data_IF_075357745581
#
_entry.id   IF_075357745581
#
_cell.length_a   1.000
_cell.length_b   1.000
_cell.length_c   1.000
_cell.angle_alpha   90.00
_cell.angle_beta   90.00
_cell.angle_gamma   90.00
#
_symmetry.space_group_name_H-M   'P 1'
#
loop_
_entity.id
_entity.type
_entity.pdbx_description
1 polymer ?
#
# COMPACT_ATOMS: atom_id res chain seq x y z
N UNK A 1 61.11 57.53 0.38
CA UNK A 1 60.01 57.18 0.78
C UNK A 1 60.03 55.81 -0.45
N UNK A 2 59.21 54.81 -0.04
CA UNK A 2 58.50 53.51 -1.40
C UNK A 2 56.98 53.60 -1.37
N UNK A 3 56.72 54.92 -2.60
CA UNK A 3 55.28 54.65 -2.98
C UNK A 3 54.84 53.48 -3.28
N UNK A 4 54.14 52.44 -2.50
CA UNK A 4 53.32 51.31 -2.69
C UNK A 4 52.08 51.61 -3.61
N UNK A 5 52.18 51.36 -4.62
CA UNK A 5 50.98 51.39 -5.45
C UNK A 5 49.50 50.03 -5.19
N UNK A 6 49.06 50.94 -4.11
CA UNK A 6 47.43 50.26 -4.55
C UNK A 6 46.89 50.06 -5.20
N UNK A 7 46.92 49.01 -5.82
CA UNK A 7 45.69 48.21 -6.83
C UNK A 7 44.47 48.29 -6.57
N UNK A 8 43.60 49.04 -6.84
CA UNK A 8 42.11 49.18 -6.16
C UNK A 8 41.22 47.71 -6.70
N UNK A 9 41.73 47.17 -7.72
CA UNK A 9 40.91 46.08 -8.26
C UNK A 9 40.63 44.61 -7.09
N UNK A 10 42.06 44.44 -6.03
CA UNK A 10 41.36 43.32 -5.11
C UNK A 10 40.52 43.89 -3.79
N UNK A 11 40.20 45.42 -3.79
CA UNK A 11 39.48 45.51 -2.48
C UNK A 11 37.85 45.78 -2.77
N UNK A 12 37.45 45.46 -3.52
CA UNK A 12 36.26 45.55 -4.27
C UNK A 12 35.57 44.03 -4.86
N UNK A 13 35.77 43.12 -4.31
CA UNK A 13 35.05 41.90 -4.48
C UNK A 13 33.80 41.79 -3.11
N UNK A 14 33.11 41.48 -3.51
CA UNK A 14 31.85 40.89 -2.64
C UNK A 14 31.99 39.95 -1.73
N UNK A 15 32.18 39.99 -0.44
CA UNK A 15 32.79 38.83 0.75
C UNK A 15 31.80 37.39 0.68
N UNK A 16 32.82 36.33 0.38
CA UNK A 16 32.00 35.12 0.32
C UNK A 16 31.06 34.55 1.79
N UNK A 17 29.75 34.68 1.37
CA UNK A 17 29.09 34.41 2.84
C UNK A 17 28.67 32.84 3.09
N UNK A 18 29.12 32.46 4.24
CA UNK A 18 29.00 30.83 4.53
C UNK A 18 27.56 30.57 4.60
N UNK A 19 26.79 29.97 3.89
CA UNK A 19 25.65 29.78 3.82
C UNK A 19 25.13 28.10 3.64
N UNK A 20 24.24 27.68 4.10
CA UNK A 20 23.73 26.31 4.04
C UNK A 20 23.29 25.84 2.72
N UNK A 21 24.07 24.40 2.36
CA UNK A 21 23.95 24.42 1.04
C UNK A 21 22.29 23.32 0.91
N UNK A 22 21.70 23.05 1.64
CA UNK A 22 20.27 22.30 1.16
C UNK A 22 19.74 23.04 1.45
N UNK A 23 19.71 24.17 2.48
CA UNK A 23 18.77 25.62 2.25
C UNK A 23 18.78 26.58 1.04
N UNK A 24 20.12 27.10 0.45
CA UNK A 24 20.47 27.69 -0.98
C UNK A 24 19.70 26.67 -1.95
N UNK A 25 19.63 25.34 -1.85
CA UNK A 25 19.30 24.48 -3.06
C UNK A 25 17.87 24.38 -3.04
N UNK A 26 17.33 24.46 -2.03
CA UNK A 26 15.96 24.50 -1.80
C UNK A 26 15.33 25.45 -2.09
N UNK A 27 15.64 26.73 -1.73
CA UNK A 27 15.25 28.16 -2.12
C UNK A 27 15.45 28.38 -3.63
N UNK A 28 16.44 27.61 -4.71
CA UNK A 28 16.88 27.68 -5.74
C UNK A 28 15.31 26.97 -6.64
N UNK A 29 14.99 25.72 -6.26
CA UNK A 29 14.06 25.07 -6.12
C UNK A 29 12.67 25.73 -6.33
N UNK A 30 12.39 26.37 -5.34
CA UNK A 30 11.41 26.76 -5.03
C UNK A 30 11.22 28.54 -5.71
N UNK A 31 12.04 28.67 -6.08
CA UNK A 31 12.04 29.80 -7.55
C UNK A 31 11.85 28.86 -8.89
N UNK A 32 12.14 28.41 -9.18
CA UNK A 32 12.03 27.22 -10.06
C UNK A 32 13.57 26.58 -10.85
N UNK A 33 14.47 27.01 -10.19
CA UNK A 33 15.48 26.77 -11.18
C UNK A 33 16.03 24.60 -11.02
N UNK A 34 16.49 24.45 -12.30
CA UNK A 34 16.43 22.65 -12.68
C UNK A 34 17.55 22.50 -12.60
N UNK A 35 18.10 21.25 -11.61
CA UNK A 35 19.15 20.88 -10.84
C UNK A 35 19.99 19.97 -12.67
N UNK A 36 20.81 20.41 -12.43
CA UNK A 36 21.77 19.65 -13.91
C UNK A 36 22.50 18.19 -13.28
N UNK A 37 21.99 17.35 -14.49
CA UNK A 37 22.02 16.03 -14.37
C UNK A 37 23.57 15.65 -14.72
N UNK A 38 24.62 16.02 -15.11
CA UNK A 38 26.12 16.22 -15.41
C UNK A 38 26.57 16.93 -14.01
N UNK A 39 26.56 18.56 -13.80
CA UNK A 39 27.18 18.80 -12.73
C UNK A 39 26.82 17.96 -11.46
N UNK A 40 25.51 17.66 -10.92
CA UNK A 40 25.60 17.31 -9.65
C UNK A 40 26.53 15.95 -9.64
N UNK A 41 26.27 15.28 -10.71
CA UNK A 41 27.56 14.13 -10.73
C UNK A 41 28.41 14.01 -10.64
N UNK A 42 28.95 15.37 -11.54
CA UNK A 42 30.95 15.94 -11.31
C UNK A 42 31.49 16.06 -10.03
N UNK A 43 30.19 16.55 -9.37
CA UNK A 43 30.30 17.56 -8.38
C UNK A 43 30.72 16.68 -7.14
N UNK A 44 29.93 15.32 -6.88
CA UNK A 44 30.21 14.22 -6.27
C UNK A 44 30.93 13.37 -7.13
N UNK A 45 31.59 12.85 -7.53
CA UNK A 45 32.69 12.30 -7.93
C UNK A 45 33.65 12.97 -7.93
N UNK A 46 34.04 14.69 -7.67
CA UNK A 46 35.21 15.30 -8.21
C UNK A 46 35.40 15.78 -6.52
N UNK A 47 34.69 16.46 -6.04
CA UNK A 47 34.55 17.08 -4.97
C UNK A 47 34.59 18.88 -4.97
N UNK A 48 35.67 18.90 -4.04
CA UNK A 48 36.64 20.62 -4.31
C UNK A 48 37.07 20.57 -6.07
N UNK A 49 37.53 19.12 -6.46
CA UNK A 49 38.33 19.18 -7.63
C UNK A 49 37.13 19.44 -8.81
N UNK A 50 35.93 20.03 -9.14
CA UNK A 50 35.18 20.13 -9.47
C UNK A 50 35.14 21.40 -10.21
N UNK A 51 35.66 21.65 -11.88
CA UNK A 51 35.68 22.49 -12.59
C UNK A 51 34.77 23.73 -12.37
N UNK A 52 35.91 24.72 -12.46
CA UNK A 52 34.84 26.29 -12.22
C UNK A 52 34.06 26.78 -13.49
N UNK A 53 33.06 26.59 -13.44
CA UNK A 53 31.98 27.53 -14.04
C UNK A 53 31.08 25.76 -14.28
N UNK A 54 31.34 24.97 -13.60
CA UNK A 54 30.47 23.78 -14.23
C UNK A 54 29.13 24.18 -13.51
N UNK A 55 28.15 23.89 -13.98
CA UNK A 55 26.78 24.18 -13.88
C UNK A 55 26.09 23.40 -12.87
N UNK A 56 25.40 23.78 -11.48
CA UNK A 56 24.93 22.73 -10.69
C UNK A 56 23.16 23.07 -11.08
N UNK A 57 22.41 23.62 -11.30
CA UNK A 57 21.28 24.33 -11.54
C UNK A 57 21.27 25.30 -12.31
N UNK A 58 20.31 25.21 -13.45
CA UNK A 58 19.56 25.96 -14.70
C UNK A 58 18.66 26.61 -13.92
N UNK A 59 18.66 28.11 -14.74
CA UNK A 59 16.87 28.89 -15.39
C UNK A 59 16.03 27.85 -15.47
N UNK A 60 14.75 27.81 -15.62
CA UNK A 60 13.33 27.07 -15.44
C UNK A 60 13.33 26.75 -17.02
N UNK A 61 13.99 27.44 -17.84
CA UNK A 61 14.05 27.41 -19.09
C UNK A 61 14.96 26.16 -19.96
N UNK A 62 16.15 26.04 -18.83
CA UNK A 62 17.38 25.27 -19.31
C UNK A 62 18.21 25.76 -20.13
N UNK A 63 18.16 26.92 -20.31
CA UNK A 63 19.15 27.88 -21.36
C UNK A 63 20.22 28.33 -20.44
N UNK A 64 20.15 28.87 -19.41
CA UNK A 64 20.96 30.01 -18.40
C UNK A 64 22.02 29.25 -17.44
N UNK A 65 22.85 29.37 -16.69
CA UNK A 65 23.23 28.94 -15.33
C UNK A 65 23.15 29.64 -14.12
N UNK A 66 22.18 28.87 -13.37
CA UNK A 66 21.95 29.53 -12.18
C UNK A 66 22.91 29.30 -11.07
N UNK A 67 22.85 28.89 -10.80
CA UNK A 67 24.20 27.99 -9.58
C UNK A 67 25.69 27.16 -10.03
N UNK A 68 26.44 27.91 -10.19
CA UNK A 68 27.57 27.27 -10.46
C UNK A 68 29.14 27.09 -9.68
N UNK A 69 29.57 26.01 -9.79
CA UNK A 69 31.05 26.17 -8.91
C UNK A 69 31.70 27.52 -9.35
N UNK A 70 32.48 28.06 -8.45
CA UNK A 70 33.25 28.95 -8.53
C UNK A 70 34.52 29.38 -8.19
N UNK A 71 35.65 29.77 -8.10
CA UNK A 71 37.36 30.08 -7.97
C UNK A 71 37.24 29.71 -6.26
N UNK A 72 37.99 28.68 -5.89
CA UNK A 72 38.62 28.69 -4.72
C UNK A 72 39.55 29.15 -4.07
N UNK A 73 39.25 30.66 -4.53
CA UNK A 73 40.36 31.50 -4.27
C UNK A 73 39.73 31.86 -2.84
N UNK A 74 40.72 31.86 -1.61
CA UNK A 74 40.44 31.66 -0.18
C UNK A 74 39.15 31.22 0.55
N UNK A 75 38.89 30.02 -0.04
CA UNK A 75 38.10 29.04 0.07
C UNK A 75 38.70 27.79 1.20
N UNK A 76 39.22 27.67 2.39
CA UNK A 76 39.40 27.24 3.51
C UNK A 76 38.84 25.65 3.28
N UNK A 77 39.58 24.75 2.20
CA UNK A 77 38.41 23.33 2.34
C UNK A 77 37.11 23.44 1.98
N UNK A 78 36.53 25.00 1.74
CA UNK A 78 34.87 24.18 1.43
C UNK A 78 34.63 24.52 -0.11
N UNK A 79 33.72 24.28 -0.88
CA UNK A 79 33.32 24.33 -1.99
C UNK A 79 33.29 25.88 -2.07
N UNK A 80 33.41 26.49 -2.95
CA UNK A 80 32.68 27.94 -3.40
C UNK A 80 31.93 27.91 -5.17
N UNK A 81 30.65 28.40 -4.74
CA UNK A 81 29.69 28.87 -5.17
C UNK A 81 29.02 30.05 -5.93
N UNK A 82 29.11 30.11 -7.22
CA UNK A 82 28.27 31.58 -7.48
C UNK A 82 26.86 31.58 -8.11
N UNK A 83 25.88 32.31 -7.77
CA UNK A 83 24.78 32.32 -8.58
C UNK A 83 24.64 33.65 -8.85
N UNK A 84 24.20 33.12 -10.23
CA UNK A 84 23.06 34.47 -11.22
C UNK A 84 21.91 34.05 -11.56
N UNK A 85 21.00 35.06 -10.48
CA UNK A 85 19.81 34.95 -10.95
C UNK A 85 18.58 36.25 -11.47
N UNK A 86 17.70 35.84 -12.28
CA UNK A 86 16.79 36.56 -12.70
C UNK A 86 15.85 36.62 -12.41
N UNK A 87 15.09 38.39 -12.06
CA UNK A 87 13.61 38.04 -11.15
C UNK A 87 12.50 37.95 -12.60
N UNK A 88 13.08 38.00 -13.77
CA UNK A 88 11.84 37.06 -14.55
C UNK A 88 11.99 35.29 -14.52
N UNK A 89 12.93 35.22 -14.03
CA UNK A 89 12.80 33.01 -13.99
C UNK A 89 12.02 32.66 -12.41
N UNK A 90 11.33 33.91 -12.30
CA UNK A 90 10.59 33.17 -11.04
C UNK A 90 8.79 32.51 -11.49
N UNK A 91 9.12 31.46 -11.67
CA UNK A 91 8.35 30.51 -12.52
C UNK A 91 7.41 29.75 -11.64
N UNK A 92 7.45 29.56 -10.61
CA UNK A 92 6.53 28.60 -9.39
C UNK A 92 5.83 29.66 -8.94
N UNK A 93 4.12 29.30 -8.32
CA UNK A 93 3.50 29.82 -7.95
C UNK A 93 2.63 28.91 -6.50
N UNK A 94 1.41 29.39 -5.61
CA UNK A 94 1.06 28.89 -4.57
C UNK A 94 0.55 27.33 -5.11
N UNK A 95 0.74 27.20 -6.00
CA UNK A 95 -0.04 25.78 -6.31
C UNK A 95 0.94 24.98 -6.06
N UNK A 96 2.31 25.03 -6.26
CA UNK A 96 3.44 24.13 -6.35
C UNK A 96 4.01 23.93 -4.95
N UNK A 97 4.20 22.59 -4.75
CA UNK A 97 5.22 22.51 -3.19
C UNK A 97 6.20 22.44 -3.21
N UNK A 98 6.98 22.92 -1.77
CA UNK A 98 8.31 23.10 -1.62
C UNK A 98 8.85 21.81 -1.55
N UNK A 99 9.93 21.69 -2.03
CA UNK A 99 11.10 20.42 -1.46
C UNK A 99 10.58 19.90 -0.18
N UNK A 100 10.48 18.04 0.08
CA UNK A 100 9.79 17.45 1.30
C UNK A 100 8.54 17.49 1.30
N UNK A 101 7.57 18.11 0.41
CA UNK A 101 6.03 18.20 0.30
C UNK A 101 5.85 17.51 -0.19
N UNK A 102 4.21 16.77 -0.16
CA UNK A 102 3.68 16.12 -1.24
C UNK A 102 2.44 16.55 -0.81
N UNK A 103 1.41 16.56 -1.71
CA UNK A 103 -0.05 16.46 -2.00
C UNK A 103 -0.40 15.25 -2.33
N UNK A 104 -1.11 14.77 -1.12
CA UNK A 104 -2.11 13.62 -1.16
C UNK A 104 -3.50 13.97 -2.11
N UNK A 105 -4.10 13.42 -2.77
CA UNK A 105 -5.24 13.38 -3.16
C UNK A 105 -6.11 12.83 -2.42
N UNK A 106 -7.24 13.58 -2.60
CA UNK A 106 -8.60 12.85 -1.62
C UNK A 106 -9.26 12.19 -2.59
N UNK A 107 -9.86 11.12 -2.50
CA UNK A 107 -10.46 9.72 -3.29
C UNK A 107 -12.30 10.76 -3.97
N UNK A 108 -12.34 10.33 -5.24
CA UNK A 108 -13.30 11.14 -5.88
C UNK A 108 -14.77 10.63 -5.38
N UNK A 109 -15.42 11.32 -4.53
CA UNK A 109 -16.95 11.12 -4.29
C UNK A 109 -17.96 10.44 -5.47
N UNK A 110 -17.92 9.27 -4.96
CA UNK A 110 -18.83 7.92 -5.57
C UNK A 110 -20.66 9.37 -5.76
N UNK A 111 -20.86 9.61 -6.96
CA UNK A 111 -22.37 10.75 -7.36
C UNK A 111 -23.14 10.46 -7.17
N UNK A 112 -23.62 9.45 -5.78
CA UNK A 112 -25.25 9.27 -5.49
C UNK A 112 -25.04 10.11 -4.35
N UNK A 113 -26.54 9.90 -4.09
CA UNK A 113 -27.34 10.98 -2.56
C UNK A 113 -26.98 12.54 -2.15
N UNK A 114 -27.30 13.31 -3.72
CA UNK A 114 -27.64 14.52 -3.52
C UNK A 114 -29.56 14.82 -3.61
N UNK A 115 -30.21 13.35 -3.46
CA UNK A 115 -31.29 13.66 -4.40
C UNK A 115 -32.24 12.80 -3.16
N UNK A 116 -31.87 13.40 -1.97
CA UNK A 116 -32.72 13.18 -0.62
C UNK A 116 -33.10 14.39 0.75
N UNK A 117 -33.05 15.58 -0.43
CA UNK A 117 -32.84 16.60 0.68
C UNK A 117 -33.89 18.30 0.03
N UNK A 118 -35.18 17.68 -0.47
CA UNK A 118 -36.11 18.32 -0.95
C UNK A 118 -37.22 17.60 -0.83
N UNK A 119 -38.07 18.75 -0.27
CA UNK A 119 -39.97 18.78 -0.90
C UNK A 119 -40.93 17.73 -0.03
N UNK A 120 -41.14 17.68 1.02
CA UNK A 120 -42.40 17.67 1.21
C UNK A 120 -42.81 18.53 2.79
N UNK A 121 -43.50 19.96 2.61
CA UNK A 121 -43.89 20.52 4.03
C UNK A 121 -45.26 20.55 4.51
N UNK A 122 -45.52 19.59 5.11
CA UNK A 122 -46.81 20.10 6.52
C UNK A 122 -48.04 20.31 5.90
N UNK A 123 -49.10 19.34 6.77
CA UNK A 123 -50.66 19.50 7.42
C UNK A 123 -51.03 19.62 8.93
N UNK A 124 -50.96 20.35 9.59
CA UNK A 124 -51.65 20.40 11.04
C UNK A 124 -51.95 19.66 12.11
N UNK A 125 -51.90 19.66 13.10
CA UNK A 125 -52.74 18.86 14.29
C UNK A 125 -53.94 18.55 14.16
N UNK A 126 -54.33 17.31 14.81
CA UNK A 126 -55.25 17.00 15.89
C UNK A 126 -54.91 16.74 17.46
N UNK A 127 -55.29 16.38 18.56
CA UNK A 127 -54.64 16.67 20.06
C UNK A 127 -55.86 15.48 21.24
N UNK A 128 -54.89 15.57 21.94
CA UNK A 128 -55.32 15.56 23.57
C UNK A 128 -55.79 13.97 23.75
N UNK A 129 -55.22 13.91 25.14
CA UNK A 129 -54.89 12.42 25.88
C UNK A 129 -55.26 11.65 27.07
N UNK A 130 -54.38 10.65 27.63
CA UNK A 130 -54.39 10.07 28.78
C UNK A 130 -52.82 9.23 28.53
N UNK A 131 -52.53 9.44 30.11
CA UNK A 131 -51.89 9.94 31.20
C UNK A 131 -51.13 8.72 32.06
N UNK A 132 -50.66 9.68 33.25
CA UNK A 132 -49.76 9.41 34.61
C UNK A 132 -48.56 7.83 34.06
N UNK A 133 -47.47 7.75 34.64
CA UNK A 133 -47.00 9.29 35.51
C UNK A 133 -45.44 8.46 35.53
N UNK A 134 -44.49 9.34 36.01
CA UNK A 134 -44.53 10.11 37.36
C UNK A 134 -43.27 10.72 37.36
N UNK A 135 -42.86 11.10 38.70
CA UNK A 135 -41.62 12.03 39.29
C UNK A 135 -41.01 12.56 38.07
N UNK A 136 -40.58 13.72 38.56
CA UNK A 136 -39.61 14.52 38.84
C UNK A 136 -39.53 15.82 39.26
N UNK A 137 -39.16 16.68 39.72
CA UNK A 137 -39.20 17.79 40.15
C UNK A 137 -38.06 18.55 41.17
N UNK A 138 -37.40 19.55 40.38
CA UNK A 138 -35.94 20.37 40.37
C UNK A 138 -36.45 21.66 41.71
N UNK A 139 -35.23 21.98 41.90
CA UNK A 139 -34.65 23.32 41.83
C UNK A 139 -33.77 23.57 43.39
N UNK A 140 -32.64 23.97 43.61
CA UNK A 140 -31.44 24.40 43.00
C UNK A 140 -30.93 25.51 44.22
N UNK A 141 -30.12 26.16 43.77
CA UNK A 141 -28.72 26.41 42.88
C UNK A 141 -27.65 26.98 43.74
N UNK A 142 -26.36 27.50 43.37
CA UNK A 142 -25.86 27.83 42.23
C UNK A 142 -24.23 28.42 41.99
N UNK A 143 -23.98 27.76 41.06
CA UNK A 143 -22.26 27.88 40.29
C UNK A 143 -21.28 27.32 41.28
N UNK A 144 -20.13 26.71 40.74
CA UNK A 144 -18.90 27.11 39.91
C UNK A 144 -18.27 26.07 38.93
N UNK A 145 -17.81 26.74 37.72
CA UNK A 145 -16.70 26.38 37.30
C UNK A 145 -16.16 25.35 36.75
N UNK A 146 -16.64 24.21 36.03
CA UNK A 146 -15.82 23.64 35.08
C UNK A 146 -15.65 24.34 33.76
N UNK A 147 -14.66 23.92 32.74
CA UNK A 147 -14.65 22.42 32.22
C UNK A 147 -12.69 22.39 31.71
N UNK A 148 -12.47 21.52 32.10
CA UNK A 148 -11.46 20.82 31.15
C UNK A 148 -11.99 20.17 29.64
N UNK A 149 -11.88 20.57 28.68
CA UNK A 149 -12.53 20.31 27.35
C UNK A 149 -11.33 18.65 26.80
N UNK A 150 -12.51 17.48 26.86
CA UNK A 150 -11.77 16.19 26.37
C UNK A 150 -12.35 16.17 25.31
N UNK A 151 -11.79 16.84 24.08
CA UNK A 151 -12.41 16.46 22.74
C UNK A 151 -12.02 15.14 22.66
N UNK A 152 -13.52 14.70 21.75
CA UNK A 152 -13.28 13.45 21.71
C UNK A 152 -13.25 12.95 19.60
N UNK A 153 -12.57 12.14 19.53
CA UNK A 153 -11.84 12.21 18.36
C UNK A 153 -12.77 11.75 17.04
N UNK A 154 -13.54 11.22 16.85
CA UNK A 154 -14.77 10.11 16.32
C UNK A 154 -15.49 11.13 15.37
N UNK A 155 -16.15 12.01 15.59
CA UNK A 155 -17.10 12.84 14.66
C UNK A 155 -16.77 13.96 13.55
N UNK A 156 -15.33 14.23 13.43
CA UNK A 156 -14.66 15.56 12.64
C UNK A 156 -14.09 14.36 11.39
N UNK A 157 -14.23 13.48 11.26
CA UNK A 157 -13.17 12.83 10.99
C UNK A 157 -14.04 12.28 9.09
N UNK A 158 -15.04 12.19 8.85
CA UNK A 158 -16.39 12.52 8.03
C UNK A 158 -16.28 13.85 7.07
N UNK A 159 -16.09 14.59 7.76
CA UNK A 159 -16.52 15.95 7.11
C UNK A 159 -15.39 16.56 6.11
N UNK A 160 -14.08 16.47 7.03
CA UNK A 160 -12.49 16.87 6.48
C UNK A 160 -12.24 15.58 5.11
N UNK A 161 -13.21 14.98 4.59
CA UNK A 161 -13.06 14.18 4.06
C UNK A 161 -12.76 14.06 2.36
N UNK A 162 -13.15 15.27 1.80
CA UNK A 162 -13.16 16.03 0.79
C UNK A 162 -11.48 16.43 0.16
N UNK A 163 -10.60 17.19 1.28
CA UNK A 163 -10.06 18.16 0.98
C UNK A 163 -8.46 17.65 0.98
N UNK A 164 -7.68 18.22 -0.10
CA UNK A 164 -6.53 17.51 -0.19
C UNK A 164 -5.55 17.71 0.57
N UNK A 165 -4.77 16.63 1.45
CA UNK A 165 -3.73 16.72 2.42
C UNK A 165 -2.28 17.03 2.26
N UNK A 166 -1.72 18.25 2.40
CA UNK A 166 -0.73 18.36 2.22
C UNK A 166 0.78 17.81 3.25
N UNK A 167 1.33 17.12 2.83
CA UNK A 167 2.49 16.35 3.87
C UNK A 167 3.83 16.93 3.77
N UNK A 168 4.40 17.20 4.94
CA UNK A 168 5.75 17.10 5.05
C UNK A 168 6.90 16.32 5.68
N UNK A 169 7.56 15.67 4.85
CA UNK A 169 8.81 14.49 5.02
C UNK A 169 10.08 14.76 5.49
N UNK A 170 10.54 14.67 6.92
CA UNK A 170 11.70 15.37 6.48
C UNK A 170 12.89 13.75 7.24
N UNK A 171 13.83 14.04 7.46
CA UNK A 171 14.73 12.45 8.08
C UNK A 171 14.39 12.07 8.76
N UNK A 172 13.48 12.47 10.00
CA UNK A 172 12.59 11.37 10.55
C UNK A 172 11.26 10.98 9.91
N UNK A 173 10.94 10.57 9.02
CA UNK A 173 9.59 10.93 8.37
C UNK A 173 8.56 12.05 8.64
N UNK A 174 7.27 11.77 8.98
CA UNK A 174 6.39 12.54 8.31
C UNK A 174 6.09 13.81 9.58
N UNK A 175 6.42 14.57 9.68
CA UNK A 175 6.32 16.08 10.54
C UNK A 175 5.40 16.64 11.43
N UNK A 176 4.53 17.07 9.74
CA UNK A 176 3.00 17.42 9.76
C UNK A 176 2.30 17.18 8.17
N UNK A 177 1.23 17.52 8.60
CA UNK A 177 -0.01 17.02 7.57
C UNK A 177 -1.20 18.77 7.82
N UNK A 178 -1.18 18.99 6.60
CA UNK A 178 -2.39 19.96 6.93
C UNK A 178 -3.05 19.91 5.48
N UNK A 179 -4.15 20.60 6.07
CA UNK A 179 -5.58 20.51 5.29
C UNK A 179 -6.31 22.01 4.65
N UNK A 180 -6.52 22.49 3.92
CA UNK A 180 -6.89 23.86 3.17
C UNK A 180 -8.00 23.38 3.72
N UNK A 181 -9.02 24.80 4.27
CA UNK A 181 -9.53 24.89 5.43
C UNK A 181 -10.51 25.88 4.51
N UNK A 182 -11.64 25.34 4.04
CA UNK A 182 -12.46 26.33 3.24
C UNK A 182 -13.67 26.95 4.09
N UNK A 183 -13.39 28.08 4.69
CA UNK A 183 -14.42 28.88 5.07
C UNK A 183 -14.76 29.83 4.92
N UNK A 184 -16.24 30.46 4.04
CA UNK A 184 -16.79 31.05 3.07
C UNK A 184 -16.78 32.14 4.53
N UNK A 185 -15.65 32.94 3.83
CA UNK A 185 -16.10 34.22 4.77
C UNK A 185 -15.08 35.36 4.46
N UNK A 186 -13.38 34.87 4.38
CA UNK A 186 -12.17 35.70 4.54
C UNK A 186 -11.09 35.75 3.26
N UNK A 187 -10.78 36.46 2.29
CA UNK A 187 -10.34 36.43 1.70
C UNK A 187 -8.85 37.10 1.49
N UNK A 188 -8.32 36.26 2.40
CA UNK A 188 -7.01 36.91 2.77
C UNK A 188 -6.03 36.01 3.06
N UNK A 189 -6.27 35.14 3.94
CA UNK A 189 -5.23 33.54 4.27
C UNK A 189 -5.26 32.42 4.03
N UNK A 190 -4.91 31.39 3.64
CA UNK A 190 -4.74 30.41 3.86
C UNK A 190 -4.99 29.75 5.22
N UNK A 191 -6.33 29.76 5.34
CA UNK A 191 -6.04 28.99 7.20
C UNK A 191 -5.57 27.26 6.78
N UNK A 192 -4.53 26.57 7.05
CA UNK A 192 -4.55 25.66 6.71
C UNK A 192 -4.31 24.97 8.55
N UNK A 193 -5.63 23.94 8.77
CA UNK A 193 -5.87 23.33 9.31
C UNK A 193 -4.54 22.31 9.98
N UNK A 194 -4.06 21.70 10.83
CA UNK A 194 -3.35 21.00 11.35
C UNK A 194 -3.53 19.59 11.69
N UNK A 195 -3.29 18.39 10.69
CA UNK A 195 -4.34 17.15 11.10
C UNK A 195 -3.33 16.52 12.43
N UNK A 196 -4.33 15.57 13.54
CA UNK A 196 -3.66 14.65 14.10
C UNK A 196 -2.68 13.31 13.18
N UNK A 197 -1.68 13.25 13.99
CA UNK A 197 0.01 12.24 13.04
C UNK A 197 0.59 11.68 13.69
N UNK A 198 0.12 11.59 15.12
CA UNK A 198 0.81 10.94 16.34
C UNK A 198 1.24 9.30 15.96
N UNK A 199 -0.33 8.51 15.18
CA UNK A 199 0.07 7.20 14.44
C UNK A 199 1.19 6.97 13.65
N UNK A 200 1.32 8.09 12.64
CA UNK A 200 2.14 7.76 11.37
C UNK A 200 3.86 8.85 11.91
N UNK A 201 3.41 9.03 13.23
CA UNK A 201 5.57 9.45 13.51
C UNK A 201 6.13 8.00 13.43
N UNK A 202 7.55 8.48 13.60
CA UNK A 202 8.45 7.32 13.35
C UNK A 202 8.70 6.99 14.87
N UNK A 203 8.66 5.84 15.60
CA UNK A 203 9.20 5.67 16.56
C UNK A 203 9.55 4.10 16.61
N UNK A 204 11.02 4.08 17.42
CA UNK A 204 11.63 2.31 17.55
C UNK A 204 10.27 1.37 17.92
N UNK A 205 9.32 1.51 18.15
CA UNK A 205 8.57 0.32 18.44
C UNK A 205 7.87 0.12 17.61
N UNK A 206 7.34 1.07 16.39
CA UNK A 206 6.34 0.60 15.42
C UNK A 206 6.70 1.33 14.32
N UNK A 207 6.63 0.22 13.19
CA UNK A 207 6.81 0.16 11.85
C UNK A 207 6.08 1.37 11.33
N UNK A 208 4.60 1.86 11.53
CA UNK A 208 3.78 1.98 11.05
C UNK A 208 4.28 3.36 10.16
N UNK A 209 5.52 4.63 11.01
CA UNK A 209 5.72 5.84 10.51
C UNK A 209 6.93 5.84 9.25
N UNK A 210 7.40 4.60 9.27
CA UNK A 210 8.30 4.35 9.13
C UNK A 210 8.21 3.64 7.33
N UNK A 211 6.63 2.48 7.12
CA UNK A 211 6.06 2.22 5.77
C UNK A 211 5.37 3.45 5.19
N UNK A 212 5.20 4.18 6.34
CA UNK A 212 3.88 5.79 5.67
C UNK A 212 5.07 6.64 4.84
N UNK A 213 6.11 6.87 5.65
CA UNK A 213 7.27 8.23 5.34
C UNK A 213 7.88 7.03 4.25
N UNK A 214 8.13 6.07 3.90
CA UNK A 214 8.42 5.22 2.99
C UNK A 214 7.39 5.16 1.72
N UNK A 215 6.37 4.75 1.92
CA UNK A 215 5.48 5.21 0.47
C UNK A 215 5.07 6.54 0.17
N UNK A 216 4.81 7.62 0.97
CA UNK A 216 4.68 8.46 1.03
C UNK A 216 5.67 9.31 -0.06
N UNK A 217 6.80 8.99 0.42
CA UNK A 217 8.22 9.26 -0.28
C UNK A 217 8.47 9.16 -1.62
N UNK A 218 7.96 7.59 -2.11
CA UNK A 218 8.08 7.18 -3.36
C UNK A 218 6.92 7.32 -4.13
N UNK A 219 5.64 8.06 -3.81
CA UNK A 219 4.54 8.20 -4.16
C UNK A 219 4.81 9.99 -4.96
N UNK A 220 5.80 10.93 -3.71
CA UNK A 220 5.45 12.14 -3.96
C UNK A 220 7.00 11.93 -5.18
N UNK A 221 8.19 10.95 -5.53
CA UNK A 221 8.68 11.22 -5.98
C UNK A 221 8.32 11.10 -7.82
N UNK A 222 7.46 10.12 -7.74
CA UNK A 222 6.98 9.83 -9.17
C UNK A 222 5.98 10.61 -9.42
N UNK A 223 5.63 12.08 -8.30
CA UNK A 223 4.67 12.98 -8.83
C UNK A 223 5.02 14.76 -9.10
N UNK A 224 6.01 15.25 -8.19
CA UNK A 224 6.41 16.05 -8.25
C UNK A 224 7.42 16.34 -7.95
N UNK A 225 8.03 16.06 -6.92
CA UNK A 225 9.14 16.75 -6.21
C UNK A 225 10.49 15.81 -6.16
N UNK A 226 11.67 16.80 -6.66
CA UNK A 226 13.18 15.72 -6.90
C UNK A 226 13.99 15.73 -5.57
N UNK A 227 13.77 16.17 -5.02
CA UNK A 227 14.60 16.21 -3.53
C UNK A 227 13.80 16.00 -2.15
N UNK A 228 14.47 15.12 -1.82
CA UNK A 228 14.30 14.31 -0.31
C UNK A 228 14.91 14.56 0.18
N UNK A 229 14.74 14.70 1.81
CA UNK A 229 15.72 14.28 3.27
C UNK A 229 15.44 12.91 3.61
N UNK A 230 14.18 12.43 3.28
CA UNK A 230 13.69 11.06 3.79
C UNK A 230 14.72 9.92 3.17
N UNK A 231 15.38 9.23 3.71
CA UNK A 231 16.09 8.41 2.68
C UNK A 231 15.24 6.88 3.01
N UNK A 232 14.14 6.27 2.50
CA UNK A 232 13.46 4.90 2.22
C UNK A 232 14.62 3.87 2.43
N UNK A 233 14.30 3.01 3.96
CA UNK A 233 15.58 2.27 4.63
C UNK A 233 15.75 1.16 3.94
N UNK A 234 17.29 0.97 3.76
CA UNK A 234 17.41 -0.10 2.64
C UNK A 234 16.83 -1.81 2.72
N UNK A 235 16.70 -1.93 3.79
CA UNK A 235 15.91 -3.18 4.36
C UNK A 235 14.45 -3.25 3.52
N UNK A 236 13.60 -1.94 3.74
CA UNK A 236 12.28 -2.05 3.06
C UNK A 236 12.64 -1.72 1.33
N UNK A 237 13.66 -1.46 0.95
CA UNK A 237 14.12 -1.21 -0.97
C UNK A 237 14.40 -2.52 -1.11
N UNK A 238 15.19 -3.60 -0.16
CA UNK A 238 15.53 -4.80 -0.78
C UNK A 238 14.82 -5.72 -0.70
N UNK A 239 13.74 -5.63 0.58
CA UNK A 239 11.80 -6.66 0.66
C UNK A 239 11.39 -6.14 -0.65
N UNK A 240 11.14 -5.04 -1.01
CA UNK A 240 10.42 -4.50 -2.10
C UNK A 240 10.69 -4.69 -3.30
N UNK A 241 11.62 -5.53 -3.69
CA UNK A 241 12.68 -5.76 -5.17
C UNK A 241 12.70 -7.49 -4.90
N UNK A 242 12.43 -8.17 -3.88
CA UNK A 242 12.44 -10.03 -3.86
C UNK A 242 11.27 -10.21 -4.25
N UNK A 243 11.05 -11.42 -5.16
CA UNK A 243 10.20 -11.96 -5.68
C UNK A 243 9.59 -13.42 -3.85
N UNK A 244 8.59 -12.37 -3.69
CA UNK A 244 8.21 -13.39 -2.09
C UNK A 244 7.05 -14.04 -2.08
N UNK A 245 5.78 -13.92 -2.93
CA UNK A 245 4.74 -14.41 -2.70
C UNK A 245 4.42 -15.33 -4.13
N UNK A 246 4.37 -16.23 -3.41
CA UNK A 246 3.95 -17.68 -4.31
C UNK A 246 2.73 -17.43 -5.25
N UNK A 247 2.91 -17.68 -6.65
CA UNK A 247 1.62 -17.26 -7.29
C UNK A 247 0.41 -18.28 -7.34
N UNK A 248 0.75 -19.76 -6.58
CA UNK A 248 -0.68 -20.52 -6.53
C UNK A 248 -1.25 -20.41 -5.37
N UNK A 249 -0.66 -19.34 -4.49
CA UNK A 249 -1.28 -18.71 -3.36
C UNK A 249 -2.03 -18.00 -3.55
N UNK A 250 -2.06 -17.14 -4.72
CA UNK A 250 -3.02 -15.79 -5.22
C UNK A 250 -4.41 -17.03 -5.63
N UNK A 251 -3.94 -17.51 -6.72
CA UNK A 251 -4.84 -18.32 -7.31
C UNK A 251 -5.75 -19.09 -5.76
N UNK A 252 -5.10 -19.79 -4.95
CA UNK A 252 -6.19 -20.66 -3.76
C UNK A 252 -6.97 -19.20 -2.90
N UNK A 253 -6.32 -18.23 -2.85
CA UNK A 253 -7.61 -17.12 -2.69
C UNK A 253 -8.17 -16.39 -3.44
N UNK A 254 -8.03 -16.88 -4.67
CA UNK A 254 -8.72 -16.09 -5.69
C UNK A 254 -8.80 -14.57 -6.24
N UNK A 255 -7.31 -14.55 -6.28
CA UNK A 255 -6.64 -12.98 -6.38
C UNK A 255 -6.38 -13.11 -7.57
N UNK A 256 -5.86 -14.09 -8.55
CA UNK A 256 -5.44 -14.54 -9.24
C UNK A 256 -5.98 -15.79 -10.12
N UNK A 257 -5.97 -15.55 -11.75
CA UNK A 257 -7.07 -16.78 -12.26
C UNK A 257 -6.11 -17.92 -12.48
N UNK A 258 -6.06 -19.28 -12.49
CA UNK A 258 -5.34 -20.13 -12.87
C UNK A 258 -4.59 -20.50 -14.17
N UNK A 259 -5.42 -19.63 -14.93
CA UNK A 259 -4.33 -19.56 -16.47
C UNK A 259 -4.08 -18.34 -16.78
N UNK A 260 -3.69 -17.33 -15.93
CA UNK A 260 -2.30 -16.29 -15.51
C UNK A 260 -1.09 -17.10 -14.76
N UNK A 261 -1.30 -18.30 -14.27
CA UNK A 261 -0.20 -18.88 -13.98
C UNK A 261 0.61 -20.08 -14.37
N UNK A 262 2.08 -20.04 -14.54
CA UNK A 262 2.63 -21.13 -14.47
C UNK A 262 1.65 -22.36 -14.18
N UNK A 263 2.32 -23.58 -14.51
CA UNK A 263 1.60 -24.81 -14.23
C UNK A 263 2.40 -25.07 -13.05
N UNK A 264 1.80 -24.98 -11.64
CA UNK A 264 2.44 -25.23 -10.09
C UNK A 264 1.61 -26.32 -9.30
N UNK A 265 0.10 -26.69 -9.52
CA UNK A 265 -0.89 -27.57 -9.34
C UNK A 265 -0.82 -29.07 -9.61
N UNK A 266 -0.77 -29.91 -9.15
CA UNK A 266 -1.01 -31.38 -9.17
C UNK A 266 -2.62 -31.59 -9.68
N UNK A 267 -3.12 -31.32 -11.25
CA UNK A 267 -3.65 -31.81 -11.73
C UNK A 267 -4.66 -32.93 -11.81
N UNK A 268 -5.26 -32.90 -10.61
CA UNK A 268 -6.04 -34.08 -9.97
C UNK A 268 -7.64 -34.54 -11.10
N UNK A 269 -7.27 -35.37 -12.17
CA UNK A 269 -8.42 -35.65 -12.70
C UNK A 269 -9.07 -36.87 -12.18
N UNK A 270 -10.26 -36.43 -11.49
CA UNK A 270 -10.81 -37.21 -11.27
C UNK A 270 -11.57 -38.71 -11.75
N UNK A 271 -11.60 -38.65 -13.08
CA UNK A 271 -11.82 -39.80 -13.88
C UNK A 271 -10.53 -40.77 -13.75
N UNK A 272 -9.35 -40.40 -13.56
CA UNK A 272 -8.49 -41.75 -12.58
C UNK A 272 -9.13 -42.26 -11.39
N UNK A 273 -9.85 -41.26 -10.79
CA UNK A 273 -10.19 -41.99 -9.50
C UNK A 273 -11.47 -43.08 -9.48
N UNK A 274 -12.53 -42.58 -10.48
CA UNK A 274 -13.23 -43.19 -10.84
C UNK A 274 -12.96 -44.40 -11.57
N UNK A 275 -12.25 -44.28 -12.77
CA UNK A 275 -11.79 -45.63 -13.41
C UNK A 275 -11.20 -46.71 -12.37
N UNK A 276 -10.61 -46.11 -10.91
CA UNK A 276 -9.68 -47.36 -10.67
C UNK A 276 -10.78 -47.64 -9.25
N UNK A 277 -11.61 -47.15 -8.92
CA UNK A 277 -12.93 -47.31 -8.13
C UNK A 277 -13.55 -48.48 -9.30
N UNK A 278 -13.97 -48.32 -10.16
CA UNK A 278 -14.34 -49.54 -11.60
C UNK A 278 -13.55 -50.50 -11.35
N UNK A 279 -12.25 -50.10 -11.51
CA UNK A 279 -11.28 -51.32 -11.64
C UNK A 279 -11.47 -52.09 -10.85
N UNK A 280 -11.03 -51.72 -9.43
CA UNK A 280 -11.70 -52.43 -7.99
C UNK A 280 -12.79 -52.89 -7.97
N UNK A 281 -14.00 -52.48 -8.43
CA UNK A 281 -15.16 -53.24 -8.56
C UNK A 281 -15.38 -54.43 -9.27
N UNK A 282 -14.99 -54.31 -10.51
CA UNK A 282 -14.82 -55.12 -11.22
C UNK A 282 -14.12 -56.46 -10.93
N UNK A 283 -12.46 -55.80 -10.39
CA UNK A 283 -11.66 -57.59 -9.73
C UNK A 283 -12.36 -58.18 -8.26
N UNK A 284 -12.79 -57.32 -7.25
CA UNK A 284 -14.32 -57.66 -6.39
C UNK A 284 -14.86 -58.66 -7.25
N UNK A 285 -15.70 -58.18 -8.36
CA UNK A 285 -16.71 -59.29 -8.97
C UNK A 285 -16.04 -60.54 -9.68
N UNK A 286 -15.18 -60.65 -10.23
CA UNK A 286 -14.34 -61.27 -10.63
C UNK A 286 -14.01 -62.57 -9.61
N UNK A 287 -13.56 -61.73 -8.43
CA UNK A 287 -13.00 -62.61 -7.17
C UNK A 287 -14.06 -63.49 -6.49
N UNK A 288 -15.47 -62.53 -6.40
CA UNK A 288 -16.62 -63.44 -6.11
C UNK A 288 -16.84 -64.32 -6.83
N UNK A 289 -17.12 -64.37 -7.77
CA UNK A 289 -17.28 -65.47 -9.33
C UNK A 289 -16.78 -66.13 -9.28
N UNK A 290 -15.12 -66.16 -9.23
CA UNK A 290 -14.22 -67.60 -8.72
C UNK A 290 -14.49 -68.48 -7.49
N UNK A 291 -15.17 -67.44 -5.99
CA UNK A 291 -15.41 -68.20 -5.00
C UNK A 291 -16.65 -68.73 -5.16
N UNK A 292 -17.92 -68.27 -6.08
CA UNK A 292 -18.88 -69.20 -5.93
C UNK A 292 -18.62 -70.18 -6.71
N UNK A 293 -17.47 -70.44 -7.94
CA UNK A 293 -17.54 -71.30 -8.37
C UNK A 293 -16.77 -72.63 -7.88
N UNK A 294 -16.00 -72.24 -6.60
CA UNK A 294 -15.87 -73.40 -5.85
C UNK A 294 -16.18 -74.34 -4.79
N UNK A 295 -17.75 -73.39 -4.45
CA UNK A 295 -18.81 -73.79 -3.92
C UNK A 295 -19.65 -75.00 -4.70
N UNK A 296 -20.16 -75.83 -3.23
CA UNK A 296 -21.24 -76.98 -3.45
C UNK A 296 -22.52 -75.92 -4.41
N UNK A 297 -23.31 -76.65 -5.07
CA UNK A 297 -24.39 -75.87 -6.40
C UNK A 297 -24.76 -75.21 -4.96
N UNK A 298 -25.82 -75.92 -4.33
CA UNK A 298 -26.70 -75.05 -2.90
C UNK A 298 -26.10 -73.75 -2.36
N UNK A 299 -25.31 -74.04 -2.39
CA UNK A 299 -24.61 -72.94 -1.68
C UNK A 299 -23.99 -71.83 -2.44
N UNK A 300 -23.43 -71.87 -3.70
CA UNK A 300 -23.35 -71.44 -4.95
C UNK A 300 -24.92 -70.48 -5.17
N UNK A 301 -25.90 -71.28 -5.32
CA UNK A 301 -26.90 -70.21 -5.46
C UNK A 301 -27.67 -69.25 -4.64
N UNK A 302 -27.13 -69.66 -3.33
CA UNK A 302 -27.15 -68.70 -1.81
C UNK A 302 -26.66 -67.80 -1.66
N UNK A 303 -24.71 -67.78 -2.75
CA UNK A 303 -23.83 -67.06 -2.96
C UNK A 303 -24.32 -66.02 -3.99
N UNK A 304 -24.37 -66.56 -4.86
CA UNK A 304 -24.83 -65.76 -5.87
C UNK A 304 -26.47 -64.44 -5.65
N UNK A 305 -27.46 -64.94 -4.81
CA UNK A 305 -28.56 -64.29 -4.67
C UNK A 305 -28.19 -63.11 -3.51
N UNK A 306 -26.96 -63.79 -2.79
CA UNK A 306 -26.27 -62.60 -1.75
C UNK A 306 -25.83 -61.15 -2.50
N UNK A 307 -24.83 -61.91 -3.32
CA UNK A 307 -24.26 -61.02 -4.33
C UNK A 307 -25.08 -60.17 -5.13
N UNK A 308 -25.57 -60.42 -5.67
CA UNK A 308 -26.87 -59.81 -6.98
C UNK A 308 -27.94 -59.00 -5.65
N UNK A 309 -28.18 -59.68 -4.67
CA UNK A 309 -28.76 -58.27 -3.39
C UNK A 309 -27.50 -57.54 -2.91
N UNK A 310 -26.36 -57.83 -2.51
CA UNK A 310 -25.41 -56.85 -2.43
C UNK A 310 -25.21 -55.44 -3.35
N UNK A 311 -25.41 -55.98 -4.32
CA UNK A 311 -25.24 -55.41 -5.87
C UNK A 311 -25.88 -54.52 -6.09
N UNK A 312 -27.48 -54.65 -5.71
CA UNK A 312 -28.59 -54.10 -6.02
C UNK A 312 -28.53 -52.86 -5.16
N UNK A 313 -28.37 -53.14 -3.58
CA UNK A 313 -28.31 -52.04 -2.46
C UNK A 313 -27.25 -51.15 -2.68
N UNK A 314 -25.85 -51.75 -3.15
CA UNK A 314 -24.72 -51.04 -3.77
C UNK A 314 -25.56 -49.82 -5.26
N UNK A 315 -25.91 -50.13 -5.74
CA UNK A 315 -26.64 -49.53 -6.93
C UNK A 315 -27.64 -48.11 -6.36
N UNK A 316 -28.37 -49.26 -5.74
CA UNK A 316 -29.15 -48.01 -4.48
C UNK A 316 -28.66 -47.14 -3.72
N UNK A 317 -27.51 -47.15 -3.86
CA UNK A 317 -26.70 -45.96 -2.75
C UNK A 317 -26.16 -45.18 -3.59
N UNK A 318 -25.58 -45.98 -4.44
CA UNK A 318 -24.84 -44.85 -5.61
C UNK A 318 -26.08 -43.96 -6.13
N UNK A 319 -26.99 -44.66 -6.62
CA UNK A 319 -27.83 -43.93 -7.01
C UNK A 319 -28.95 -42.71 -6.18
N UNK A 320 -28.37 -42.69 -4.91
CA UNK A 320 -29.18 -41.55 -4.08
C UNK A 320 -27.64 -40.94 -4.10
N UNK A 321 -26.81 -40.01 -5.24
CA UNK A 321 -26.32 -39.09 -4.90
C UNK A 321 -27.46 -37.70 -4.34
N UNK A 322 -27.48 -36.87 -3.58
CA UNK A 322 -28.24 -36.32 -3.25
C UNK A 322 -28.94 -34.64 -4.09
N UNK A 323 -29.34 -35.52 -5.01
CA UNK A 323 -30.36 -34.64 -5.62
C UNK A 323 -31.88 -34.14 -4.98
N UNK A 324 -32.10 -33.06 -4.94
CA UNK A 324 -32.88 -32.19 -3.94
C UNK A 324 -34.15 -33.16 -3.42
N UNK A 325 -34.39 -34.28 -2.90
CA UNK A 325 -35.51 -34.59 -3.15
C UNK A 325 -36.00 -33.66 -1.79
N UNK A 326 -37.58 -33.09 -1.55
CA UNK A 326 -37.61 -32.72 -0.18
C UNK A 326 -39.16 -33.72 0.05
N UNK A 327 -38.68 -34.87 0.56
CA UNK A 327 -40.23 -35.74 1.24
C UNK A 327 -39.63 -36.89 1.94
N UNK A 328 -38.49 -37.42 1.56
CA UNK A 328 -38.02 -38.94 2.52
C UNK A 328 -36.61 -38.85 3.32
N UNK A 329 -37.03 -39.42 4.65
CA UNK A 329 -36.16 -38.95 5.83
C UNK A 329 -35.37 -39.99 5.39
N UNK A 330 -33.47 -39.60 5.29
CA UNK A 330 -32.82 -40.42 4.95
C UNK A 330 -32.30 -41.20 5.90
N UNK A 331 -31.42 -42.55 5.50
CA UNK A 331 -30.69 -42.97 6.72
C UNK A 331 -30.04 -42.92 7.32
N UNK A 332 -30.02 -41.92 8.86
CA UNK A 332 -29.27 -41.08 9.66
C UNK A 332 -27.60 -41.90 10.06
N UNK A 333 -27.34 -43.02 9.27
CA UNK A 333 -26.08 -43.73 9.59
C UNK A 333 -25.17 -43.88 8.40
N UNK A 334 -25.59 -44.21 7.65
CA UNK A 334 -25.17 -44.63 6.12
C UNK A 334 -24.57 -42.95 4.95
N UNK A 335 -25.13 -42.26 5.04
CA UNK A 335 -25.47 -41.09 4.82
C UNK A 335 -24.38 -40.41 5.51
N UNK A 336 -23.98 -40.20 6.51
CA UNK A 336 -23.24 -39.92 7.81
C UNK A 336 -21.11 -40.16 7.23
N UNK A 337 -21.41 -41.36 7.00
CA UNK A 337 -19.85 -41.99 6.62
C UNK A 337 -19.07 -41.16 5.61
N UNK A 338 -20.08 -41.85 4.01
CA UNK A 338 -20.04 -41.26 2.97
C UNK A 338 -19.70 -39.72 2.96
N UNK A 339 -20.62 -38.97 3.57
CA UNK A 339 -20.50 -37.28 3.57
C UNK A 339 -19.01 -37.37 4.18
N UNK A 340 -18.72 -37.73 5.08
CA UNK A 340 -17.80 -37.24 5.97
C UNK A 340 -16.07 -38.02 5.37
N UNK A 341 -15.94 -39.27 4.33
CA UNK A 341 -15.01 -39.47 3.91
C UNK A 341 -14.85 -38.62 3.11
N UNK A 342 -15.91 -38.18 2.20
CA UNK A 342 -15.74 -37.16 0.86
C UNK A 342 -14.91 -35.87 1.54
N UNK A 343 -15.52 -35.36 2.86
CA UNK A 343 -15.40 -34.19 3.13
C UNK A 343 -14.20 -33.92 4.04
N UNK A 344 -13.72 -35.53 4.50
CA UNK A 344 -12.09 -35.62 4.83
C UNK A 344 -11.10 -35.81 3.41
N UNK A 345 -11.53 -36.71 2.32
CA UNK A 345 -10.85 -36.63 1.26
C UNK A 345 -10.70 -35.01 0.73
N UNK A 346 -11.25 -33.88 0.71
CA UNK A 346 -11.48 -33.15 0.35
C UNK A 346 -10.95 -31.95 1.09
N UNK A 347 -10.48 -32.40 2.50
CA UNK A 347 -9.74 -31.21 3.30
C UNK A 347 -8.44 -31.85 2.61
N UNK A 348 -7.99 -32.74 2.74
CA UNK A 348 -6.49 -33.60 2.35
C UNK A 348 -6.38 -32.65 0.78
N UNK A 349 -7.55 -32.57 0.11
CA UNK A 349 -7.17 -32.07 -1.70
C UNK A 349 -6.85 -30.41 -1.43
N UNK A 350 -7.59 -30.06 -0.12
CA UNK A 350 -7.71 -28.83 -0.25
C UNK A 350 -5.60 -27.99 0.56
N UNK A 351 -5.61 -29.12 1.77
CA UNK A 351 -4.32 -29.00 1.93
C UNK A 351 -2.95 -29.20 1.51
N UNK A 352 -2.90 -30.25 0.32
CA UNK A 352 -2.31 -30.63 -0.83
C UNK A 352 -1.96 -29.53 -1.56
N UNK A 353 -3.16 -28.70 -1.94
CA UNK A 353 -3.12 -27.87 -3.14
C UNK A 353 -2.44 -26.77 -2.64
N UNK A 354 -2.90 -26.36 -1.08
CA UNK A 354 -2.34 -25.76 -0.44
C UNK A 354 -0.81 -25.57 -0.36
N UNK A 355 -0.41 -26.82 0.30
CA UNK A 355 1.39 -27.33 -0.07
C UNK A 355 1.78 -26.79 -1.14
N UNK A 356 1.22 -27.21 -2.14
CA UNK A 356 1.53 -27.22 -3.67
C UNK A 356 1.79 -25.49 -3.99
N UNK A 357 0.67 -24.74 -3.55
CA UNK A 357 0.51 -23.42 -3.77
C UNK A 357 2.05 -22.77 -2.99
N UNK A 358 2.12 -22.91 -1.73
CA UNK A 358 3.68 -22.44 -0.79
C UNK A 358 4.73 -22.88 -1.38
N UNK A 359 4.75 -23.77 -2.37
CA UNK A 359 5.90 -24.25 -3.11
C UNK A 359 5.76 -23.69 -4.51
N UNK A 360 5.16 -23.15 -5.19
CA UNK A 360 4.88 -22.63 -6.53
C UNK A 360 6.10 -21.49 -6.69
N UNK A 361 5.99 -21.17 -7.84
CA UNK A 361 7.16 -20.05 -8.24
C UNK A 361 6.62 -18.96 -7.95
N UNK A 362 7.63 -18.16 -7.02
CA UNK A 362 7.37 -17.10 -6.82
C UNK A 362 6.65 -16.04 -7.48
N UNK A 363 6.17 -14.63 -7.49
CA UNK A 363 5.91 -13.58 -8.26
C UNK A 363 6.83 -12.27 -7.27
N UNK A 364 7.16 -11.84 -8.98
CA UNK A 364 7.52 -9.94 -8.69
C UNK A 364 6.04 -9.03 -8.13
N UNK A 365 6.94 -8.21 -7.60
CA UNK A 365 5.68 -7.76 -6.29
C UNK A 365 5.15 -6.45 -7.02
N UNK A 366 5.26 -6.07 -8.37
CA UNK A 366 4.81 -5.23 -9.27
C UNK A 366 3.14 -6.34 -9.74
N UNK A 367 3.86 -7.67 -10.47
CA UNK A 367 2.55 -8.26 -11.19
C UNK A 367 1.95 -8.78 -10.12
N UNK A 368 2.00 -9.34 -8.47
CA UNK A 368 1.16 -9.14 -7.49
C UNK A 368 0.57 -8.32 -6.94
N UNK A 369 0.79 -6.94 -7.60
CA UNK A 369 -0.09 -5.54 -7.07
C UNK A 369 -1.58 -5.44 -8.55
N UNK A 370 -0.86 -5.74 -9.84
CA UNK A 370 -1.48 -5.90 -10.52
C UNK A 370 -3.05 -6.82 -10.33
N UNK A 371 -2.93 -7.93 -10.15
CA UNK A 371 -3.94 -8.33 -9.55
C UNK A 371 -4.57 -8.35 -8.29
N UNK A 372 -3.93 -8.05 -7.02
CA UNK A 372 -4.45 -7.19 -6.11
C UNK A 372 -5.39 -5.37 -6.37
N UNK A 373 -4.92 -5.45 -7.51
CA UNK A 373 -6.11 -4.16 -8.19
C UNK A 373 -6.71 -4.29 -8.60
N UNK A 374 -6.82 -5.56 -9.43
CA UNK A 374 -8.12 -5.93 -10.24
C UNK A 374 -9.07 -6.64 -9.68
N UNK A 375 -8.84 -7.43 -8.36
CA UNK A 375 -9.53 -7.99 -7.43
C UNK A 375 -10.14 -6.68 -6.40
N UNK A 376 -9.75 -5.98 -5.93
CA UNK A 376 -9.84 -4.87 -5.25
C UNK A 376 -11.22 -3.74 -5.97
N UNK A 377 -10.77 -3.65 -7.38
CA UNK A 377 -11.39 -3.50 -8.50
C UNK A 377 -12.85 -3.97 -8.64
N UNK A 378 -12.54 -5.51 -8.87
CA UNK A 378 -14.15 -6.31 -9.11
C UNK A 378 -14.81 -6.93 -7.61
N UNK A 379 -14.35 -6.25 -6.48
CA UNK A 379 -14.90 -5.94 -5.21
C UNK A 379 -16.14 -4.61 -4.98
N UNK A 380 -15.60 -3.94 -6.13
CA UNK A 380 -16.47 -2.32 -6.12
C UNK A 380 -15.34 -1.30 -4.74
N UNK A 381 -14.13 -1.65 -4.10
CA UNK A 381 -13.27 -0.99 -3.59
C UNK A 381 -12.74 0.11 -4.10
N UNK A 382 -12.47 0.32 -5.73
CA UNK A 382 -12.06 1.39 -6.00
C UNK A 382 -12.51 0.84 -7.25
N UNK A 383 -12.42 2.20 -8.26
CA UNK A 383 -12.76 2.14 -9.75
C UNK A 383 -12.43 1.89 -10.62
N UNK A 384 -12.35 1.09 -11.51
CA UNK A 384 -11.74 0.77 -13.04
C UNK A 384 -10.96 1.23 -13.53
N UNK A 385 -11.10 2.62 -13.18
CA UNK A 385 -10.14 3.44 -14.39
C UNK A 385 -8.91 4.52 -13.69
N UNK A 386 -9.41 3.59 -11.93
CA UNK A 386 -8.26 4.18 -11.57
C UNK A 386 -6.50 3.30 -11.70
N UNK A 387 -5.16 4.03 -11.98
CA UNK A 387 -4.01 3.18 -12.10
C UNK A 387 -3.83 2.70 -9.81
N UNK A 388 -2.73 2.26 -10.14
CA UNK A 388 -2.19 1.73 -9.07
C UNK A 388 -1.50 3.21 -8.29
N UNK A 389 -0.97 4.01 -9.04
CA UNK A 389 -0.56 5.42 -8.29
C UNK A 389 -1.96 6.58 -7.60
N UNK A 390 -2.91 5.97 -8.51
CA UNK A 390 -3.71 7.06 -7.58
C UNK A 390 -4.71 6.52 -6.63
N UNK A 391 -4.81 4.92 -6.46
CA UNK A 391 -5.07 4.45 -5.49
C UNK A 391 -4.25 4.32 -4.37
N UNK A 392 -2.54 4.50 -4.75
CA UNK A 392 -2.19 4.68 -3.30
C UNK A 392 -2.31 5.98 -2.92
N UNK A 393 -2.50 7.08 -3.85
CA UNK A 393 -2.73 8.21 -3.70
C UNK A 393 -3.40 8.68 -2.31
N UNK A 394 -4.97 7.90 -2.71
CA UNK A 394 -6.27 8.01 -1.61
C UNK A 394 -6.04 7.22 -0.33
N UNK A 395 -4.89 5.97 -0.58
CA UNK A 395 -4.95 5.13 0.42
C UNK A 395 -3.81 5.84 1.62
N UNK A 396 -2.70 6.67 1.19
CA UNK A 396 -1.94 7.50 1.96
C UNK A 396 -2.96 8.61 2.38
N UNK A 397 -3.77 9.49 1.90
CA UNK A 397 -4.61 10.42 2.46
C UNK A 397 -5.62 9.32 3.52
N UNK A 398 -6.25 8.28 3.36
CA UNK A 398 -6.88 7.76 4.27
C UNK A 398 -6.24 7.59 5.23
N UNK A 399 -4.87 6.86 5.11
CA UNK A 399 -3.87 6.70 6.08
C UNK A 399 -3.56 7.55 7.60
N UNK A 400 -3.29 9.05 6.74
CA UNK A 400 -3.56 10.63 7.83
C UNK A 400 -4.78 10.37 8.59
N UNK A 401 -6.13 10.12 7.79
CA UNK A 401 -7.33 10.42 8.97
C UNK A 401 -8.13 9.12 9.77
N UNK A 402 -7.17 7.87 9.56
CA UNK A 402 -7.83 6.39 9.71
C UNK A 402 -6.61 5.72 10.22
N UNK A 403 -6.02 5.94 11.46
CA UNK A 403 -4.84 5.37 12.13
C UNK A 403 -5.15 3.37 12.33
N UNK A 404 -6.60 3.01 12.80
CA UNK A 404 -6.56 1.76 12.49
C UNK A 404 -6.83 0.95 11.35
N UNK A 405 -6.93 1.71 9.87
CA UNK A 405 -6.31 1.70 9.10
C UNK A 405 -4.71 1.15 8.40
N UNK A 406 -4.19 2.77 9.06
CA UNK A 406 -3.12 2.73 8.91
C UNK A 406 -2.10 1.61 10.07
N UNK A 407 -2.28 1.37 10.97
CA UNK A 407 -2.20 -0.12 11.69
C UNK A 407 -2.14 -1.66 11.04
N UNK A 408 -3.36 -1.37 10.86
CA UNK A 408 -3.57 -2.81 10.09
C UNK A 408 -2.27 -3.09 8.75
N UNK A 409 -2.79 -2.37 7.71
CA UNK A 409 -1.63 -2.27 6.65
C UNK A 409 -0.43 -2.48 7.06
N UNK A 410 0.17 -1.80 7.97
CA UNK A 410 1.27 -1.41 8.42
C UNK A 410 1.74 -3.25 9.15
N UNK A 411 0.37 -3.21 10.02
CA UNK A 411 0.80 -5.10 10.19
C UNK A 411 0.98 -5.98 9.22
N UNK A 412 0.19 -6.03 8.31
CA UNK A 412 0.45 -6.91 7.07
C UNK A 412 1.86 -6.46 6.55
N UNK A 413 1.73 -5.57 6.02
CA UNK A 413 3.84 -5.29 5.91
C UNK A 413 4.78 -5.70 6.44
N UNK A 414 4.91 -5.72 7.87
CA UNK A 414 5.63 -5.94 8.75
C UNK A 414 5.38 -7.88 8.97
N UNK A 415 4.42 -8.49 8.85
CA UNK A 415 4.43 -10.22 8.90
C UNK A 415 4.76 -10.55 7.40
N UNK A 416 4.93 -10.02 6.39
CA UNK A 416 5.66 -10.24 4.73
C UNK A 416 6.68 -9.63 4.96
N UNK A 417 7.12 -8.86 5.18
CA UNK A 417 9.03 -8.38 5.40
C UNK A 417 8.88 -9.80 6.12
N UNK A 418 8.76 -9.99 7.04
CA UNK A 418 9.26 -11.02 8.61
C UNK A 418 8.63 -12.66 7.54
N UNK A 419 7.93 -12.57 6.47
CA UNK A 419 8.02 -14.16 6.01
C UNK A 419 9.17 -14.56 4.73
N UNK A 420 9.27 -12.91 4.42
CA UNK A 420 10.39 -12.30 3.26
C UNK A 420 11.76 -12.75 3.58
N UNK A 421 12.37 -12.45 4.91
CA UNK A 421 13.54 -12.26 5.19
C UNK A 421 13.86 -13.88 6.17
N UNK A 422 12.44 -14.15 6.72
CA UNK A 422 12.71 -15.97 6.88
C UNK A 422 12.64 -17.19 5.33
N UNK A 423 12.69 -16.39 4.30
CA UNK A 423 12.70 -16.71 3.05
C UNK A 423 12.13 -18.01 2.42
N UNK A 424 10.62 -17.48 3.04
CA UNK A 424 9.46 -17.89 1.98
C UNK A 424 7.96 -17.78 3.43
N UNK A 425 6.92 -18.04 2.71
CA UNK A 425 5.66 -17.74 3.44
C UNK A 425 5.22 -19.24 4.01
N UNK A 426 4.99 -19.24 5.05
CA UNK A 426 4.33 -20.71 5.58
C UNK A 426 3.06 -20.57 6.03
N UNK A 427 2.64 -21.92 6.21
CA UNK A 427 1.21 -22.08 6.37
C UNK A 427 0.33 -20.85 7.38
N UNK A 428 1.22 -20.97 8.64
CA UNK A 428 0.47 -19.77 9.23
C UNK A 428 0.25 -18.34 8.58
N UNK A 429 1.33 -18.07 7.76
CA UNK A 429 1.09 -16.86 6.95
C UNK A 429 0.14 -16.47 6.21
N UNK A 430 -0.20 -17.56 5.18
CA UNK A 430 -0.95 -18.10 4.45
C UNK A 430 -2.65 -18.30 5.02
N UNK A 431 -2.87 -18.55 6.12
CA UNK A 431 -3.83 -18.21 7.31
C UNK A 431 -4.10 -16.72 7.50
N UNK A 432 -2.86 -15.83 7.59
CA UNK A 432 -2.91 -14.60 8.15
C UNK A 432 -3.33 -13.97 7.26
N UNK A 433 -2.68 -14.09 5.84
CA UNK A 433 -3.00 -13.10 4.30
C UNK A 433 -4.48 -13.62 3.99
N UNK A 434 -4.88 -15.09 4.16
CA UNK A 434 -6.33 -15.51 3.84
C UNK A 434 -7.31 -14.99 4.97
N UNK A 435 -7.10 -14.30 6.19
CA UNK A 435 -8.12 -13.86 7.07
C UNK A 435 -8.39 -12.17 6.57
N UNK A 436 -6.78 -11.60 6.63
CA UNK A 436 -6.95 -10.08 6.05
C UNK A 436 -6.47 -9.74 4.55
N UNK A 437 -7.28 -10.94 4.17
CA UNK A 437 -7.26 -10.26 2.38
C UNK A 437 -7.35 -9.19 1.66
N UNK A 438 -7.94 -8.23 2.79
CA UNK A 438 -8.31 -6.83 2.03
C UNK A 438 -6.97 -6.23 2.34
N UNK A 439 -6.08 -6.22 3.14
CA UNK A 439 -5.21 -5.25 4.14
C UNK A 439 -4.00 -6.32 3.26
N UNK A 440 -4.23 -7.18 2.74
CA UNK A 440 -2.86 -7.49 1.57
C UNK A 440 -2.80 -7.46 0.54
N UNK A 441 -4.09 -6.89 -0.04
CA UNK A 441 -4.39 -6.69 -1.33
C UNK A 441 -3.65 -4.72 -1.27
N UNK A 442 -4.09 -4.31 -0.06
CA UNK A 442 -3.37 -3.05 0.26
C UNK A 442 -2.23 -2.79 0.18
N UNK A 443 -1.82 -3.85 0.72
CA UNK A 443 -0.10 -3.83 1.24
C UNK A 443 0.70 -4.12 -0.14
N UNK A 444 0.15 -4.67 -1.21
CA UNK A 444 0.68 -5.23 -2.15
C UNK A 444 0.94 -3.70 -3.29
N UNK A 445 -0.02 -2.84 -3.30
CA UNK A 445 -0.08 -1.39 -3.97
C UNK A 445 1.06 -1.11 -3.47
N UNK A 446 1.11 -0.41 -2.63
CA UNK A 446 2.39 -0.11 -1.37
C UNK A 446 3.67 -0.61 -1.85
N UNK A 447 4.21 -1.95 -1.42
CA UNK A 447 5.49 -2.21 -1.93
C UNK A 447 5.94 -1.95 -3.40
N UNK A 448 4.98 -2.15 -4.34
CA UNK A 448 4.97 -1.78 -5.68
C UNK A 448 5.27 -0.50 -5.87
N UNK A 449 4.53 0.13 -5.55
CA UNK A 449 5.49 2.17 -5.47
C UNK A 449 6.42 2.12 -4.95
N UNK A 450 7.14 1.18 -3.83
CA UNK A 450 8.39 1.65 -3.37
C UNK A 450 9.20 0.90 -3.98
N UNK A 451 8.88 -0.27 -4.77
CA UNK A 451 10.05 -0.76 -5.77
C UNK A 451 10.29 -0.03 -7.15
N UNK A 452 8.65 0.48 -7.32
CA UNK A 452 9.01 1.32 -8.98
C UNK A 452 9.91 2.55 -8.63
N UNK A 453 9.85 3.03 -7.04
CA UNK A 453 10.72 4.24 -6.86
C UNK A 453 12.40 3.85 -6.87
N UNK A 454 12.34 2.43 -6.06
CA UNK A 454 13.62 2.08 -6.23
C UNK A 454 14.26 1.72 -7.41
N UNK A 455 13.59 1.31 -8.80
CA UNK A 455 13.91 1.18 -9.61
C UNK A 455 14.38 2.31 -10.45
N UNK A 456 13.97 3.71 -10.25
CA UNK A 456 13.55 5.21 -10.86
C UNK A 456 15.16 5.80 -10.55
N UNK A 457 15.27 5.59 -8.66
CA UNK A 457 16.35 6.07 -8.26
C UNK A 457 17.90 6.41 -8.54
N UNK A 458 18.50 4.93 -9.01
CA UNK A 458 19.71 4.45 -9.31
C UNK A 458 20.28 5.23 -10.30
N UNK A 459 21.12 5.74 -10.06
CA UNK A 459 21.42 6.81 -10.79
C UNK A 459 21.03 8.17 -11.38
N UNK A 460 20.24 8.79 -10.41
CA UNK A 460 19.45 9.81 -11.12
C UNK A 460 20.03 11.18 -10.37
N UNK A 461 19.75 12.60 -10.91
CA UNK A 461 20.02 13.77 -10.39
C UNK A 461 19.48 13.52 -9.05
N UNK A 462 18.52 13.19 -8.47
CA UNK A 462 17.90 13.41 -7.31
C UNK A 462 19.20 12.53 -5.77
N UNK A 463 19.10 11.08 -6.47
CA UNK A 463 20.56 10.75 -5.46
C UNK A 463 21.69 11.45 -5.93
N UNK A 464 22.44 11.88 -6.70
CA UNK A 464 23.18 12.69 -7.16
C UNK A 464 23.20 14.18 -6.09
N UNK A 465 22.28 14.92 -6.22
CA UNK A 465 22.09 16.07 -5.41
C UNK A 465 22.07 15.83 -4.09
N UNK A 466 21.16 14.50 -3.25
CA UNK A 466 21.33 14.27 -1.81
C UNK A 466 22.66 13.92 -1.57
N UNK A 467 23.68 13.08 -1.98
CA UNK A 467 24.77 12.96 -1.72
C UNK A 467 25.48 14.24 -1.20
N UNK A 468 25.54 14.93 -3.04
CA UNK A 468 26.05 16.12 -2.39
C UNK A 468 26.23 17.22 -1.50
N UNK A 469 24.65 17.21 -1.13
CA UNK A 469 23.63 18.48 0.04
C UNK A 469 24.46 17.36 1.63
N UNK A 470 24.46 16.19 1.45
CA UNK A 470 24.66 15.46 2.58
C UNK A 470 26.59 15.82 3.00
N UNK A 471 27.33 15.37 1.82
CA UNK A 471 28.53 16.10 2.05
C UNK A 471 28.77 17.73 2.20
N UNK A 472 28.28 18.36 1.04
CA UNK A 472 28.60 19.90 1.39
C UNK A 472 27.72 20.66 2.51
N UNK A 473 27.63 20.17 3.79
CA UNK A 473 26.73 20.90 4.90
C UNK A 473 26.85 22.34 4.77
N UNK A 474 27.79 23.05 4.20
CA UNK A 474 28.10 24.63 4.20
C UNK A 474 29.03 24.77 2.70
N UNK A 475 28.48 26.05 2.37
CA UNK A 475 29.37 26.02 1.07
C UNK A 475 29.32 27.92 1.39
N UNK A 476 30.36 28.44 0.38
CA UNK A 476 30.86 30.01 0.22
C UNK A 476 30.00 30.15 -1.05
N UNK A 477 29.27 31.09 -1.28
CA UNK A 477 28.98 32.14 -1.98
C UNK A 477 29.09 33.47 -2.19
N UNK A 478 29.30 33.49 -3.77
CA UNK A 478 30.32 34.59 -3.67
C UNK A 478 29.69 35.12 -5.31
#
# INVERSE_FOLDING_TARGET
>A
MKTQRVEYADQVRQPQVEVAFDELVCYLLDLGAVPNPHGWKLLRSTGLWTPVGCCLMMSPEGREDALTVAPSNDSDGNLSLAVAWSSSWITRDYSNLPPYWVRLPSPPRKAEDVNQAGSSSGVQNESRPTSEDGLEKTKGDTQKDSSAEIHSPINESHSRSSDAITCQISMSGLVTALTEQNHYGAPSTLNLDSLYIDHLRVHPIKSTGVWFASAATAFGTSSQTILWNYKIPDEILSFARRETVPCGVLVVLGMADESETPDWATKHRDYGAALDQFARRAQEQRAAVAAESLMAPAQREAAAQARMRRENEQRMQDSKMPTQSKGSRPDVNGVRTIVRDKVRTDHIRRDQRMMEALQSPKWDTKLVSEHSLRWLQARDYWDKSLSVKDVVGFMLHRMVLDGDFAANICRMLDKWKAWADVGGMKQSDYQAVQDDQDDFAHAALLVAMIRDTSTALEGTVSMDLQECLRMWRKVRLG
#
